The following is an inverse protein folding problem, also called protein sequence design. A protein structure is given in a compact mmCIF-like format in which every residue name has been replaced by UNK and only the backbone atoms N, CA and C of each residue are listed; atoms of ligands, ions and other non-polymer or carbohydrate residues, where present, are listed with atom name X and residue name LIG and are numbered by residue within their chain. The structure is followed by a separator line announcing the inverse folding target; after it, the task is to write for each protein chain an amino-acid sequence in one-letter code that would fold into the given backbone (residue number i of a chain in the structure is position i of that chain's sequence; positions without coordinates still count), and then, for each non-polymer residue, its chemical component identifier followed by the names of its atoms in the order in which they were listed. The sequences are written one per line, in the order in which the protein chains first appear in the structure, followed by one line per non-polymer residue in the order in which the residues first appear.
data_IF_327783208254
#
_entry.id   IF_327783208254
#
_cell.length_a   1.000
_cell.length_b   1.000
_cell.length_c   1.000
_cell.angle_alpha   90.00
_cell.angle_beta   90.00
_cell.angle_gamma   90.00
#
_symmetry.space_group_name_H-M   'P 1'
#
loop_
_entity.id
_entity.type
_entity.pdbx_description
1 polymer ?
#
# COMPACT_ATOMS: atom_id res chain seq x y z
N UNK A 1 24.73 -37.79 25.75
CA UNK A 1 23.80 -38.20 25.28
C UNK A 1 22.71 -37.45 24.70
N UNK A 2 22.67 -36.97 23.76
CA UNK A 2 22.56 -37.42 22.16
C UNK A 2 23.08 -36.21 20.91
N UNK A 3 23.67 -36.95 20.52
CA UNK A 3 24.70 -36.37 19.16
C UNK A 3 24.16 -35.40 17.70
N UNK A 4 24.74 -34.43 17.99
CA UNK A 4 25.19 -33.76 16.68
C UNK A 4 25.92 -34.47 15.35
N UNK A 5 25.27 -34.23 14.08
CA UNK A 5 25.77 -34.73 13.11
C UNK A 5 25.92 -33.41 12.22
N UNK A 6 26.60 -33.10 11.76
CA UNK A 6 26.99 -32.45 10.15
C UNK A 6 27.42 -33.07 9.15
N UNK A 7 27.47 -32.79 8.42
CA UNK A 7 28.02 -33.18 7.09
C UNK A 7 28.23 -32.55 6.03
N UNK A 8 29.48 -32.26 6.07
CA UNK A 8 29.44 -31.47 4.75
C UNK A 8 30.94 -32.50 3.89
N UNK A 9 30.49 -32.70 2.31
CA UNK A 9 31.58 -32.93 1.72
C UNK A 9 30.72 -33.59 0.19
N UNK A 10 30.59 -33.09 -0.97
CA UNK A 10 31.71 -32.63 -2.19
C UNK A 10 31.21 -33.47 -2.99
N UNK A 11 30.54 -32.30 -4.15
CA UNK A 11 31.47 -32.06 -5.34
C UNK A 11 31.95 -33.09 -6.46
N UNK A 12 30.50 -32.83 -7.64
CA UNK A 12 31.42 -32.94 -9.01
C UNK A 12 30.06 -32.62 -10.01
N UNK A 13 30.31 -31.82 -10.80
CA UNK A 13 29.38 -31.54 -11.94
C UNK A 13 29.85 -32.44 -13.14
N UNK A 14 29.06 -33.20 -14.19
CA UNK A 14 29.50 -34.03 -15.57
C UNK A 14 28.45 -33.69 -16.15
N UNK A 15 28.55 -32.72 -17.54
CA UNK A 15 27.95 -32.81 -18.40
C UNK A 15 27.75 -33.63 -19.27
N UNK A 16 27.09 -34.65 -20.18
CA UNK A 16 27.29 -35.63 -21.13
C UNK A 16 25.99 -35.14 -22.56
N UNK A 17 26.35 -34.69 -23.53
CA UNK A 17 25.61 -34.29 -24.66
C UNK A 17 25.80 -36.04 -25.41
N UNK A 18 24.05 -35.65 -26.03
CA UNK A 18 23.81 -36.80 -26.82
C UNK A 18 23.19 -36.25 -27.97
N UNK A 19 23.82 -36.19 -29.22
CA UNK A 19 23.56 -35.64 -30.62
C UNK A 19 22.49 -37.16 -31.45
N UNK A 20 21.66 -36.83 -31.95
CA UNK A 20 20.75 -37.95 -32.40
C UNK A 20 20.54 -37.27 -34.18
N UNK A 21 21.26 -37.58 -35.09
CA UNK A 21 21.22 -37.35 -36.52
C UNK A 21 20.52 -38.68 -37.36
N UNK A 22 19.45 -38.69 -38.39
CA UNK A 22 19.66 -39.20 -39.46
C UNK A 22 18.46 -38.01 -40.27
N UNK A 23 18.63 -38.12 -41.44
CA UNK A 23 18.80 -38.46 -42.97
C UNK A 23 17.30 -39.11 -43.25
N UNK A 24 16.39 -38.81 -43.99
CA UNK A 24 16.65 -37.87 -45.34
C UNK A 24 15.29 -38.34 -46.34
N UNK A 25 14.83 -38.08 -47.14
CA UNK A 25 14.39 -37.77 -49.38
C UNK A 25 14.10 -36.74 -49.12
N UNK A 26 14.38 -36.36 -50.27
CA UNK A 26 13.78 -35.20 -51.83
C UNK A 26 13.02 -35.52 -52.77
N UNK A 27 12.09 -34.96 -53.43
CA UNK A 27 11.84 -34.06 -54.10
C UNK A 27 10.71 -34.28 -54.55
N UNK A 28 10.61 -32.68 -55.68
CA UNK A 28 9.32 -32.35 -56.36
C UNK A 28 8.52 -31.23 -56.66
N UNK A 29 9.64 -30.59 -57.84
CA UNK A 29 8.81 -29.37 -58.36
C UNK A 29 7.32 -29.06 -58.83
N UNK A 30 7.38 -27.66 -58.42
CA UNK A 30 7.14 -26.57 -59.76
C UNK A 30 6.88 -25.12 -59.14
N UNK A 31 6.99 -24.16 -60.34
CA UNK A 31 6.71 -23.03 -60.53
C UNK A 31 5.52 -22.19 -61.71
N UNK A 32 5.38 -20.96 -60.83
CA UNK A 32 5.10 -19.96 -62.02
C UNK A 32 4.31 -19.19 -60.73
N UNK A 33 4.87 -17.90 -60.28
CA UNK A 33 5.00 -16.50 -61.30
C UNK A 33 3.59 -15.79 -61.53
N UNK A 34 3.18 -14.34 -61.06
CA UNK A 34 4.03 -13.26 -60.51
C UNK A 34 3.05 -12.21 -60.60
N UNK A 35 3.03 -11.17 -59.23
CA UNK A 35 3.02 -9.90 -59.26
C UNK A 35 2.16 -9.43 -58.03
N UNK A 36 2.90 -8.68 -57.38
CA UNK A 36 2.60 -7.43 -56.60
C UNK A 36 1.55 -6.91 -55.92
N UNK A 37 1.22 -6.89 -54.74
CA UNK A 37 1.38 -5.69 -53.78
C UNK A 37 2.04 -5.32 -52.64
N UNK A 38 3.32 -5.03 -52.31
CA UNK A 38 3.99 -5.14 -51.15
C UNK A 38 3.30 -4.21 -49.99
N UNK A 39 3.04 -4.70 -48.97
CA UNK A 39 3.38 -4.19 -47.43
C UNK A 39 4.38 -4.86 -46.91
N UNK A 40 5.65 -5.03 -46.13
CA UNK A 40 6.65 -5.69 -45.64
C UNK A 40 5.87 -5.00 -44.33
N UNK A 41 5.83 -5.89 -43.57
CA UNK A 41 6.45 -6.98 -42.42
C UNK A 41 6.44 -5.71 -41.32
N UNK A 42 5.58 -5.69 -39.82
CA UNK A 42 6.35 -5.80 -38.48
C UNK A 42 5.25 -5.51 -37.82
N UNK A 43 4.10 -6.90 -37.50
CA UNK A 43 3.95 -6.98 -36.71
C UNK A 43 4.16 -8.94 -36.41
N UNK A 44 4.97 -8.24 -34.95
CA UNK A 44 5.62 -9.45 -34.13
C UNK A 44 6.43 -9.05 -33.33
N UNK A 45 6.52 -8.33 -32.38
CA UNK A 45 7.68 -8.30 -31.11
C UNK A 45 6.39 -7.70 -30.02
N UNK A 46 5.38 -8.27 -29.64
CA UNK A 46 4.30 -7.96 -28.41
C UNK A 46 4.37 -8.69 -27.33
N UNK A 47 5.03 -9.53 -27.63
CA UNK A 47 3.93 -11.47 -26.90
C UNK A 47 5.45 -12.19 -26.03
N UNK A 48 6.41 -11.23 -25.52
CA UNK A 48 7.94 -12.31 -24.69
C UNK A 48 8.29 -11.09 -23.47
N UNK A 49 7.56 -10.31 -23.43
CA UNK A 49 7.99 -9.38 -22.09
C UNK A 49 6.84 -9.17 -21.22
N UNK A 50 6.69 -10.20 -20.96
CA UNK A 50 5.25 -10.14 -19.55
C UNK A 50 4.80 -11.42 -18.60
N UNK A 51 5.82 -12.58 -18.50
CA UNK A 51 5.82 -13.68 -17.93
C UNK A 51 5.70 -13.26 -16.23
N UNK A 52 7.02 -12.65 -16.32
CA UNK A 52 7.67 -12.69 -14.75
C UNK A 52 7.69 -11.35 -13.94
N UNK A 53 6.82 -10.62 -14.17
CA UNK A 53 6.60 -8.77 -13.33
C UNK A 53 6.15 -9.07 -12.25
N UNK A 54 6.60 -8.86 -10.88
CA UNK A 54 6.50 -8.52 -9.36
C UNK A 54 4.68 -8.45 -9.14
N UNK A 55 4.14 -7.21 -10.11
CA UNK A 55 2.96 -7.24 -9.79
C UNK A 55 1.97 -8.32 -10.93
N UNK A 56 2.73 -8.87 -11.59
CA UNK A 56 1.42 -10.01 -12.23
C UNK A 56 1.49 -11.65 -11.19
N UNK A 57 2.78 -11.19 -10.79
CA UNK A 57 2.81 -12.39 -9.70
C UNK A 57 2.30 -12.21 -8.51
N UNK A 58 1.92 -11.23 -8.27
CA UNK A 58 0.91 -10.52 -6.98
C UNK A 58 -0.48 -10.50 -7.22
N UNK A 59 -0.86 -10.46 -8.30
CA UNK A 59 -2.12 -10.36 -9.03
C UNK A 59 -2.24 -11.78 -9.09
N UNK A 60 -1.53 -12.85 -9.13
CA UNK A 60 -1.74 -14.34 -9.48
C UNK A 60 -1.85 -14.85 -8.16
N UNK A 61 -1.16 -14.55 -7.97
CA UNK A 61 -0.87 -15.09 -6.57
C UNK A 61 -2.16 -14.46 -5.16
N UNK A 62 -2.96 -13.26 -5.73
CA UNK A 62 -4.35 -12.66 -4.96
C UNK A 62 -5.34 -13.71 -5.80
N UNK A 63 -5.39 -14.48 -6.52
CA UNK A 63 -6.18 -15.01 -7.11
C UNK A 63 -7.04 -16.56 -7.08
N UNK A 64 -5.81 -17.48 -6.59
CA UNK A 64 -5.76 -18.53 -5.71
C UNK A 64 -6.29 -18.99 -4.24
N UNK A 65 -7.04 -17.40 -3.49
CA UNK A 65 -7.36 -17.54 -2.27
C UNK A 65 -8.28 -18.75 -1.90
N UNK A 66 -8.76 -19.60 -2.67
CA UNK A 66 -9.32 -20.60 -1.64
C UNK A 66 -8.40 -22.17 -1.52
N UNK A 67 -6.80 -21.73 -1.40
CA UNK A 67 -5.84 -22.81 -1.14
C UNK A 67 -5.51 -22.05 -0.01
N UNK A 68 -4.83 -20.90 0.40
CA UNK A 68 -4.94 -20.62 1.77
C UNK A 68 -6.19 -20.91 2.92
N UNK A 69 -7.60 -20.97 2.39
CA UNK A 69 -8.50 -20.90 3.43
C UNK A 69 -8.80 -22.60 3.85
N UNK A 70 -8.46 -23.36 2.59
CA UNK A 70 -8.25 -24.94 3.22
C UNK A 70 -7.02 -25.65 4.25
N UNK A 71 -6.23 -24.50 3.98
CA UNK A 71 -4.82 -25.09 4.74
C UNK A 71 -4.88 -24.94 6.52
N UNK A 72 -5.52 -23.93 6.38
CA UNK A 72 -5.74 -23.87 7.83
C UNK A 72 -7.17 -23.10 8.40
N UNK A 73 -7.80 -24.50 8.70
CA UNK A 73 -9.39 -24.76 9.04
C UNK A 73 -10.09 -23.78 10.04
N UNK A 74 -8.73 -23.41 10.91
CA UNK A 74 -8.85 -23.07 12.34
C UNK A 74 -8.88 -21.25 12.42
N UNK A 75 -8.66 -20.98 11.46
CA UNK A 75 -8.02 -19.18 11.42
C UNK A 75 -9.03 -18.53 11.02
N UNK A 76 -9.93 -18.64 11.93
CA UNK A 76 -10.73 -17.22 12.02
C UNK A 76 -9.74 -16.30 12.84
N UNK A 77 -8.55 -15.91 12.53
CA UNK A 77 -7.24 -14.93 12.90
C UNK A 77 -7.64 -13.54 13.53
N UNK A 78 -8.61 -13.28 12.77
CA UNK A 78 -9.35 -11.94 13.84
C UNK A 78 -10.68 -12.80 14.77
N UNK A 79 -9.70 -13.29 16.20
CA UNK A 79 -10.24 -12.87 17.17
C UNK A 79 -10.34 -11.57 17.27
N UNK A 80 -12.15 -11.21 16.95
CA UNK A 80 -12.04 -9.75 17.11
C UNK A 80 -11.56 -9.21 18.37
N UNK A 81 -10.83 -7.85 17.96
CA UNK A 81 -10.18 -7.33 19.37
C UNK A 81 -11.37 -7.27 20.81
N UNK A 82 -12.31 -7.42 20.89
CA UNK A 82 -13.73 -7.25 21.31
C UNK A 82 -13.70 -8.91 22.14
N UNK A 83 -13.97 -9.00 22.95
CA UNK A 83 -14.91 -9.97 23.79
C UNK A 83 -15.94 -10.48 22.92
N UNK A 84 -15.88 -11.89 23.21
CA UNK A 84 -17.07 -12.74 22.94
C UNK A 84 -18.82 -11.97 23.06
N UNK A 85 -18.53 -11.11 23.98
CA UNK A 85 -20.23 -10.78 24.21
C UNK A 85 -20.17 -9.27 24.18
N UNK A 86 -19.01 -8.61 23.50
CA UNK A 86 -19.18 -6.84 22.90
C UNK A 86 -20.47 -6.94 22.46
N UNK A 87 -20.72 -5.81 23.12
CA UNK A 87 -22.12 -5.15 21.89
C UNK A 87 -21.66 -4.21 20.71
N UNK A 88 -21.30 -4.94 19.53
CA UNK A 88 -21.24 -4.60 18.38
C UNK A 88 -22.03 -3.56 18.08
N UNK A 89 -22.25 -2.41 17.36
CA UNK A 89 -22.99 -1.60 16.90
C UNK A 89 -22.78 -1.87 15.71
N UNK A 90 -24.08 -2.66 15.11
CA UNK A 90 -24.19 -2.13 13.41
C UNK A 90 -24.98 -0.69 12.82
N UNK A 91 -23.20 -0.19 12.59
CA UNK A 91 -23.17 1.37 12.29
C UNK A 91 -23.75 1.97 11.14
N UNK A 92 -24.45 1.39 10.01
CA UNK A 92 -25.17 1.69 9.40
C UNK A 92 -25.96 2.70 9.27
N UNK A 93 -27.00 3.03 10.51
CA UNK A 93 -28.31 3.80 10.28
C UNK A 93 -28.20 4.55 11.73
N UNK A 94 -27.76 4.34 12.79
CA UNK A 94 -27.61 4.95 13.92
C UNK A 94 -26.89 5.89 14.76
N UNK A 95 -26.21 7.55 14.46
CA UNK A 95 -26.26 8.15 15.30
C UNK A 95 -26.21 8.52 16.84
N UNK A 96 -26.54 7.46 17.34
CA UNK A 96 -26.82 7.49 19.41
C UNK A 96 -25.24 7.42 20.17
N UNK A 97 -24.99 8.12 20.14
CA UNK A 97 -23.85 8.09 21.12
C UNK A 97 -23.92 7.52 22.72
N UNK A 98 -23.40 6.66 22.82
CA UNK A 98 -23.57 5.60 24.19
C UNK A 98 -22.70 6.78 25.05
N UNK A 99 -23.30 6.81 26.16
CA UNK A 99 -23.07 7.82 27.18
C UNK A 99 -21.93 6.76 27.91
N UNK A 100 -20.93 6.69 26.90
CA UNK A 100 -19.21 6.08 27.32
C UNK A 100 -18.75 7.87 27.92
N UNK A 101 -18.13 7.12 29.43
CA UNK A 101 -17.22 8.64 29.53
C UNK A 101 -16.24 8.79 28.54
N UNK A 102 -15.69 10.02 28.36
CA UNK A 102 -14.97 10.41 27.35
C UNK A 102 -13.20 10.01 27.94
N UNK A 103 -13.50 9.75 29.22
CA UNK A 103 -12.20 8.88 29.92
C UNK A 103 -11.76 7.29 29.66
N UNK A 104 -12.77 6.82 29.30
CA UNK A 104 -12.95 5.70 29.21
C UNK A 104 -13.21 5.01 27.96
N UNK A 105 -12.95 5.79 26.94
CA UNK A 105 -13.20 5.93 25.38
C UNK A 105 -11.75 6.43 24.65
N UNK A 106 -11.63 5.44 23.81
CA UNK A 106 -10.12 5.57 23.01
C UNK A 106 -10.86 5.62 21.54
N UNK A 107 -9.08 6.35 20.78
CA UNK A 107 -9.77 6.49 19.21
C UNK A 107 -8.10 5.92 19.06
N UNK A 108 -7.76 5.04 18.15
CA UNK A 108 -6.85 4.20 17.59
C UNK A 108 -6.36 4.76 15.75
N UNK A 109 -5.62 5.19 16.35
CA UNK A 109 -4.87 5.87 15.01
C UNK A 109 -3.76 5.24 14.05
N UNK A 110 -3.81 4.52 12.90
CA UNK A 110 -3.10 3.99 12.30
C UNK A 110 -1.47 4.61 11.41
N UNK A 111 -0.47 4.68 11.67
CA UNK A 111 0.47 5.27 10.67
C UNK A 111 0.38 4.98 8.92
N UNK A 112 1.44 5.64 8.39
CA UNK A 112 1.24 5.89 7.11
C UNK A 112 2.75 5.05 6.34
N UNK A 113 3.02 4.87 5.18
CA UNK A 113 4.21 4.97 4.90
C UNK A 113 5.27 6.41 5.20
N UNK A 114 6.61 6.13 5.66
CA UNK A 114 7.05 6.96 6.38
C UNK A 114 7.63 6.94 7.58
N UNK A 115 6.88 5.73 8.46
CA UNK A 115 6.68 5.80 10.15
C UNK A 115 7.82 4.61 10.13
N UNK A 116 8.40 3.90 9.25
CA UNK A 116 9.06 2.67 9.37
C UNK A 116 10.53 2.90 9.93
N UNK A 117 11.06 2.12 10.43
CA UNK A 117 12.45 2.00 10.93
C UNK A 117 13.19 1.05 11.07
N UNK A 118 14.58 0.72 10.87
CA UNK A 118 15.35 -0.89 11.14
C UNK A 118 15.18 -0.48 12.81
N UNK A 119 14.66 -2.18 13.18
CA UNK A 119 14.06 -2.31 14.68
C UNK A 119 12.61 -2.28 15.09
N UNK A 120 12.14 -1.79 14.29
CA UNK A 120 10.83 -1.40 14.29
C UNK A 120 10.04 -3.03 15.12
N UNK A 121 10.39 -3.95 15.07
CA UNK A 121 9.36 -4.71 15.46
C UNK A 121 10.00 -5.63 16.60
N UNK A 122 11.54 -4.71 16.94
CA UNK A 122 12.23 -5.68 18.15
C UNK A 122 11.37 -5.88 19.78
N UNK A 123 10.48 -4.73 19.80
CA UNK A 123 9.59 -4.48 21.23
C UNK A 123 8.68 -5.30 20.77
N UNK A 124 8.25 -6.03 19.52
CA UNK A 124 7.02 -6.71 19.19
C UNK A 124 6.97 -8.13 19.53
N UNK A 125 7.91 -8.47 19.15
CA UNK A 125 8.50 -9.88 19.59
C UNK A 125 8.04 -10.65 20.65
N UNK A 126 8.36 -10.03 21.92
CA UNK A 126 7.84 -10.53 23.26
C UNK A 126 5.83 -11.07 23.16
N UNK A 127 5.24 -10.88 22.05
CA UNK A 127 3.56 -11.09 22.18
C UNK A 127 3.52 -12.12 21.47
N UNK A 128 3.31 -13.64 21.91
CA UNK A 128 3.65 -14.53 21.05
C UNK A 128 2.73 -14.44 19.31
N UNK A 129 1.04 -13.30 19.46
CA UNK A 129 0.66 -13.22 18.44
C UNK A 129 1.08 -12.19 17.36
N UNK A 130 1.75 -11.44 17.87
CA UNK A 130 3.08 -10.68 17.06
C UNK A 130 4.03 -11.10 16.10
N UNK A 131 4.70 -12.14 16.75
CA UNK A 131 5.58 -13.49 15.86
C UNK A 131 4.83 -14.29 14.91
N UNK A 132 3.72 -14.41 15.13
CA UNK A 132 3.03 -15.44 13.98
C UNK A 132 2.64 -14.41 13.12
N UNK A 133 2.35 -13.44 13.23
CA UNK A 133 1.76 -12.26 12.23
C UNK A 133 3.03 -11.85 11.36
N UNK A 134 3.97 -12.12 11.97
CA UNK A 134 5.33 -11.98 11.21
C UNK A 134 5.38 -13.28 9.96
N UNK A 135 5.64 -14.52 10.84
CA UNK A 135 5.66 -15.68 10.08
C UNK A 135 4.73 -16.15 8.94
N UNK A 136 3.27 -15.63 9.38
CA UNK A 136 2.35 -15.66 8.23
C UNK A 136 2.48 -14.54 7.15
N UNK A 137 3.44 -13.38 7.39
CA UNK A 137 3.21 -12.51 6.49
C UNK A 137 4.44 -12.93 5.87
N UNK A 138 5.47 -13.51 6.46
CA UNK A 138 7.01 -13.99 5.69
C UNK A 138 6.35 -15.17 4.61
N UNK A 139 5.23 -16.17 4.80
CA UNK A 139 4.55 -16.85 4.00
C UNK A 139 3.53 -15.96 2.75
N UNK A 140 3.05 -15.13 2.97
CA UNK A 140 2.47 -14.50 2.20
C UNK A 140 2.75 -13.80 0.84
N UNK A 141 4.02 -12.93 1.65
CA UNK A 141 4.99 -12.30 0.45
C UNK A 141 6.14 -12.95 0.00
N UNK A 142 6.69 -14.17 0.47
CA UNK A 142 7.52 -15.05 0.08
C UNK A 142 8.78 -13.82 0.14
N UNK A 143 9.25 -13.53 1.22
CA UNK A 143 9.96 -12.84 2.00
C UNK A 143 10.33 -12.84 3.09
N UNK A 144 11.67 -12.70 3.73
CA UNK A 144 11.65 -12.29 5.51
C UNK A 144 11.08 -10.62 5.61
N UNK A 145 9.99 -10.29 6.16
CA UNK A 145 9.59 -8.91 6.33
C UNK A 145 10.25 -8.73 7.83
N UNK A 146 9.88 -9.47 8.77
CA UNK A 146 10.57 -9.49 10.22
C UNK A 146 12.01 -9.55 10.09
N UNK A 147 12.93 -9.66 9.25
CA UNK A 147 14.45 -9.97 9.36
C UNK A 147 14.79 -8.60 9.08
N UNK A 148 13.87 -8.18 7.75
CA UNK A 148 14.37 -6.49 7.11
C UNK A 148 13.87 -5.50 8.43
N UNK A 149 12.63 -5.80 9.07
CA UNK A 149 12.52 -4.96 9.64
C UNK A 149 12.58 -4.65 11.22
N UNK A 150 13.61 -5.64 11.57
CA UNK A 150 14.35 -5.65 12.62
C UNK A 150 16.17 -5.44 12.36
N UNK A 151 16.94 -5.60 10.85
CA UNK A 151 18.04 -5.59 10.79
C UNK A 151 18.33 -4.49 9.65
N UNK A 152 17.26 -4.65 8.95
CA UNK A 152 17.29 -3.58 7.57
C UNK A 152 18.13 -4.04 6.06
N UNK A 153 18.55 -3.57 5.65
CA UNK A 153 19.17 -2.33 5.31
C UNK A 153 18.10 -1.14 5.39
N UNK A 154 18.10 -0.13 5.73
CA UNK A 154 17.31 0.91 6.26
C UNK A 154 17.05 1.87 4.59
N UNK A 155 17.50 1.28 4.01
CA UNK A 155 17.88 1.77 2.32
C UNK A 155 16.45 1.18 1.22
N UNK A 156 17.01 -0.56 2.08
CA UNK A 156 15.88 -1.31 1.55
C UNK A 156 14.12 -1.43 2.10
N UNK A 157 14.62 -1.18 3.23
CA UNK A 157 13.00 -0.62 3.80
C UNK A 157 12.69 0.04 3.92
N UNK A 158 12.87 1.17 3.24
CA UNK A 158 12.35 2.58 3.12
C UNK A 158 11.74 2.07 1.52
N UNK A 159 11.73 1.65 0.45
CA UNK A 159 11.82 0.96 -0.50
C UNK A 159 9.73 1.40 -0.25
N UNK A 160 9.06 1.58 -1.34
CA UNK A 160 7.55 1.85 -1.46
C UNK A 160 7.43 0.34 -0.91
N UNK A 161 7.63 -0.94 -1.48
CA UNK A 161 7.20 -2.23 -1.84
C UNK A 161 7.58 -2.53 -0.26
N UNK A 162 8.25 -2.65 0.41
CA UNK A 162 9.00 -2.78 1.70
C UNK A 162 8.27 -2.07 2.99
N UNK A 163 7.94 -0.72 3.12
CA UNK A 163 7.90 -0.35 3.96
C UNK A 163 6.43 -0.25 4.20
N UNK A 164 5.52 -0.27 3.03
CA UNK A 164 3.89 -0.43 3.51
C UNK A 164 3.49 -2.23 4.22
N UNK A 165 3.76 -2.84 4.02
CA UNK A 165 3.65 -4.38 4.17
C UNK A 165 4.03 -4.20 5.97
N UNK A 166 5.54 -3.68 5.76
CA UNK A 166 6.66 -3.09 6.85
C UNK A 166 5.28 -3.12 8.71
N UNK A 167 5.12 -1.57 7.42
CA UNK A 167 4.27 -0.75 8.56
C UNK A 167 3.05 -1.40 8.81
N UNK A 168 1.81 -2.03 8.02
CA UNK A 168 1.12 -2.52 8.30
C UNK A 168 1.20 -3.84 9.39
N UNK A 169 1.93 -4.62 8.76
CA UNK A 169 2.06 -5.60 10.42
C UNK A 169 2.66 -4.88 11.49
N UNK A 170 3.45 -4.55 11.41
CA UNK A 170 4.29 -3.92 12.95
C UNK A 170 3.25 -2.85 13.47
N UNK A 171 2.14 -2.22 12.73
CA UNK A 171 0.97 -1.68 13.69
C UNK A 171 0.13 -2.51 13.98
N UNK A 172 -0.22 -3.76 13.61
CA UNK A 172 -1.51 -5.19 14.38
C UNK A 172 -0.30 -5.63 15.04
N UNK A 173 1.09 -6.04 15.10
CA UNK A 173 1.83 -6.26 16.30
C UNK A 173 1.76 -5.31 17.06
N UNK A 174 1.68 -4.24 17.04
CA UNK A 174 1.23 -2.99 18.03
C UNK A 174 0.00 -3.57 19.13
N UNK A 175 -0.72 -3.61 18.14
CA UNK A 175 -2.01 -3.65 18.74
C UNK A 175 -2.65 -5.39 19.65
N UNK A 176 -1.38 -6.05 19.31
CA UNK A 176 -1.41 -7.31 20.48
C UNK A 176 -0.86 -6.80 21.51
N UNK A 177 0.53 -5.98 21.61
CA UNK A 177 0.86 -5.38 22.32
C UNK A 177 -0.06 -5.05 23.72
N UNK A 178 -0.88 -3.98 22.95
CA UNK A 178 -1.87 -3.10 23.54
C UNK A 178 -3.17 -3.46 23.84
N UNK A 179 -3.41 -4.74 23.62
CA UNK A 179 -4.27 -5.51 24.13
C UNK A 179 -3.94 -6.06 25.20
N UNK A 180 -2.26 -6.92 25.55
CA UNK A 180 -2.25 -6.99 26.44
C UNK A 180 -1.73 -6.13 27.86
N UNK A 181 -0.80 -5.13 27.62
CA UNK A 181 -0.99 -3.86 28.04
C UNK A 181 -1.71 -2.93 28.80
N UNK A 182 -2.76 -2.54 27.93
CA UNK A 182 -3.92 -2.17 28.36
C UNK A 182 -5.24 -2.29 27.06
N UNK A 183 -5.54 -3.83 28.12
CA UNK A 183 -7.24 -3.93 27.50
C UNK A 183 -8.55 -3.57 26.77
N UNK A 184 -8.65 -2.46 28.30
CA UNK A 184 -9.59 -2.00 27.79
C UNK A 184 -9.14 -0.57 26.89
N UNK A 185 -8.33 0.25 26.40
CA UNK A 185 -7.78 0.37 25.48
C UNK A 185 -8.59 0.49 23.82
N UNK A 186 -8.29 -1.21 23.51
CA UNK A 186 -8.97 -2.08 22.69
C UNK A 186 -10.27 -2.25 22.68
N UNK A 187 -11.05 -2.52 23.74
CA UNK A 187 -12.31 -2.94 24.54
C UNK A 187 -13.00 -1.40 24.28
N UNK A 188 -12.64 -0.32 24.37
CA UNK A 188 -13.87 0.46 24.50
C UNK A 188 -13.33 1.63 23.29
N UNK A 189 -12.60 0.79 22.34
CA UNK A 189 -12.50 1.68 20.71
C UNK A 189 -13.19 2.15 20.22
N UNK A 190 -13.98 3.18 20.23
CA UNK A 190 -14.84 3.94 19.36
C UNK A 190 -14.95 4.78 18.22
N UNK A 191 -13.89 4.61 17.68
CA UNK A 191 -13.17 4.87 16.34
C UNK A 191 -11.74 4.67 15.93
N UNK A 192 -11.34 4.50 14.69
CA UNK A 192 -10.41 3.75 13.80
C UNK A 192 -9.98 4.62 12.97
N UNK A 193 -8.61 5.13 12.67
CA UNK A 193 -8.60 5.85 11.48
C UNK A 193 -7.26 5.76 11.09
N UNK A 194 -6.59 5.69 10.14
CA UNK A 194 -5.26 5.63 9.44
C UNK A 194 -5.27 6.29 8.74
N UNK A 195 -3.51 6.95 8.33
CA UNK A 195 -3.28 7.92 7.27
C UNK A 195 -2.74 7.19 5.92
N UNK A 196 -3.14 7.31 4.79
CA UNK A 196 -3.45 6.41 3.45
C UNK A 196 -2.75 4.93 3.62
N UNK A 197 -1.40 4.16 3.34
CA UNK A 197 -1.58 3.02 4.13
C UNK A 197 -2.43 2.24 5.36
N UNK A 198 -2.02 3.00 6.41
CA UNK A 198 -2.70 2.96 7.85
C UNK A 198 -4.40 2.84 7.67
N UNK A 199 -5.26 3.24 6.47
CA UNK A 199 -6.53 2.92 6.19
C UNK A 199 -6.93 1.82 6.22
N UNK A 200 -5.74 1.02 5.36
CA UNK A 200 -5.99 -0.06 5.06
C UNK A 200 -6.14 -1.28 6.44
N UNK A 201 -4.79 -0.89 7.51
CA UNK A 201 -4.53 -1.42 8.41
C UNK A 201 -5.87 -1.26 9.56
N UNK A 202 -6.31 0.18 9.19
CA UNK A 202 -7.51 0.39 10.29
C UNK A 202 -8.79 -0.70 9.89
N UNK A 203 -8.78 -0.92 8.97
CA UNK A 203 -10.38 -1.89 8.21
C UNK A 203 -9.74 -2.89 9.04
N UNK A 204 -8.95 -3.70 8.78
CA UNK A 204 -7.99 -4.92 9.45
C UNK A 204 -8.84 -5.14 10.53
N UNK A 205 -8.46 -3.79 11.40
CA UNK A 205 -8.66 -4.17 13.03
C UNK A 205 -9.84 -3.63 13.37
N UNK A 206 -10.69 -3.22 12.54
CA UNK A 206 -12.20 -2.82 12.28
C UNK A 206 -12.73 -4.34 11.99
N UNK A 207 -12.01 -5.13 11.43
CA UNK A 207 -12.85 -6.34 10.60
C UNK A 207 -13.60 -6.32 10.17
N UNK A 208 -13.29 -5.73 9.18
CA UNK A 208 -13.59 -5.11 7.65
C UNK A 208 -13.14 -5.94 6.63
N UNK A 209 -11.61 -6.13 6.61
CA UNK A 209 -10.32 -6.98 5.95
C UNK A 209 -9.99 -8.23 7.03
N UNK A 210 -10.20 -9.31 6.36
CA UNK A 210 -8.95 -10.53 6.94
C UNK A 210 -7.64 -9.85 6.64
N UNK A 211 -6.54 -10.56 7.43
CA UNK A 211 -5.34 -9.70 7.70
C UNK A 211 -4.53 -10.43 6.29
N UNK A 212 -4.68 -11.27 5.77
CA UNK A 212 -3.94 -12.37 4.51
C UNK A 212 -4.39 -11.55 2.94
N UNK A 213 -5.44 -11.70 3.07
CA UNK A 213 -6.14 -10.70 2.34
C UNK A 213 -5.72 -9.31 1.98
N UNK A 214 -5.75 -8.75 3.04
CA UNK A 214 -5.29 -7.19 2.97
C UNK A 214 -4.04 -7.30 3.36
N UNK A 215 -2.78 -7.78 3.45
CA UNK A 215 -1.51 -8.05 3.17
C UNK A 215 -1.47 -7.89 1.91
N UNK A 216 -1.84 -8.75 1.29
CA UNK A 216 -1.68 -9.51 -0.64
C UNK A 216 -2.75 -8.00 -0.87
N UNK A 217 -3.96 -7.23 -0.52
CA UNK A 217 -3.75 -6.02 -1.32
C UNK A 217 -2.75 -4.99 -0.77
N UNK A 218 -2.14 -4.63 0.00
CA UNK A 218 -1.04 -4.11 0.43
C UNK A 218 0.16 -3.92 -0.52
N UNK A 219 0.53 -5.63 -0.28
CA UNK A 219 1.59 -5.96 -1.69
C UNK A 219 1.42 -5.47 -3.04
N UNK A 220 0.29 -5.61 -2.80
CA UNK A 220 0.05 -5.31 -4.51
C UNK A 220 -0.18 -3.50 -4.65
N UNK A 221 -0.58 -3.13 -4.02
CA UNK A 221 -0.71 -1.31 -3.87
C UNK A 221 0.98 -0.93 -3.77
N UNK A 222 1.54 -1.58 -2.53
CA UNK A 222 2.82 -1.19 -2.86
C UNK A 222 3.30 -1.19 -3.66
N UNK A 223 4.18 -2.48 -4.84
CA UNK A 223 4.28 -2.54 -5.91
C UNK A 223 3.98 -1.87 -6.71
N UNK A 224 2.36 -1.75 -7.47
CA UNK A 224 1.93 -1.03 -8.29
C UNK A 224 2.45 0.76 -7.88
N UNK A 225 2.29 1.01 -6.97
CA UNK A 225 2.70 2.46 -6.49
C UNK A 225 4.28 2.51 -6.76
N UNK A 226 5.31 1.76 -6.52
CA UNK A 226 6.51 1.62 -6.64
C UNK A 226 6.82 1.57 -8.46
N UNK A 227 6.05 0.82 -8.96
CA UNK A 227 6.30 0.98 -10.67
C UNK A 227 5.90 2.52 -11.24
N UNK A 228 5.05 2.96 -10.49
CA UNK A 228 4.16 4.40 -11.15
C UNK A 228 5.44 5.27 -11.12
N UNK A 229 5.93 5.26 -9.47
CA UNK A 229 6.73 5.80 -9.67
C UNK A 229 8.13 5.94 -10.21
N UNK A 230 8.74 4.34 -10.52
CA UNK A 230 9.60 4.34 -11.94
C UNK A 230 9.29 5.07 -13.12
N UNK A 231 7.87 4.96 -13.19
CA UNK A 231 7.29 5.13 -14.58
C UNK A 231 7.35 6.79 -14.83
N UNK A 232 7.24 7.37 -13.44
CA UNK A 232 6.75 9.20 -13.70
C UNK A 232 7.70 9.54 -12.42
N UNK A 233 8.65 10.35 -13.16
CA UNK A 233 9.62 11.17 -12.01
C UNK A 233 8.69 12.13 -11.68
N UNK A 234 8.83 11.98 -10.16
CA UNK A 234 7.98 12.92 -9.48
C UNK A 234 8.50 12.70 -7.40
N UNK A 235 7.71 13.35 -7.14
CA UNK A 235 7.95 13.80 -5.34
C UNK A 235 6.98 14.29 -4.70
N UNK A 236 7.50 14.63 -3.62
CA UNK A 236 6.57 15.23 -2.83
C UNK A 236 7.28 16.45 -1.89
N UNK A 237 7.06 17.17 -1.40
CA UNK A 237 7.34 18.55 -0.86
C UNK A 237 6.57 18.80 0.35
N UNK A 238 6.49 19.01 1.39
CA UNK A 238 6.35 19.48 2.80
C UNK A 238 6.08 21.26 2.46
N UNK A 239 4.97 21.63 2.71
CA UNK A 239 4.90 23.29 2.27
C UNK A 239 4.34 23.93 3.72
N UNK A 240 5.07 24.56 4.37
CA UNK A 240 4.28 26.09 5.76
C UNK A 240 4.06 27.05 4.86
N UNK A 241 3.04 27.78 4.90
CA UNK A 241 2.50 28.43 4.66
C UNK A 241 1.58 28.88 6.04
N UNK A 242 1.11 30.66 5.26
CA UNK A 242 0.16 31.49 6.15
C UNK A 242 -0.69 31.48 5.49
N UNK A 243 -1.77 32.60 6.46
CA UNK A 243 -3.41 32.93 5.56
C UNK A 243 -3.92 33.04 4.54
N UNK A 244 -2.24 33.73 4.37
CA UNK A 244 -2.17 35.07 3.37
C UNK A 244 -1.79 34.69 1.61
N UNK A 245 -1.20 33.38 2.34
CA UNK A 245 -0.40 32.21 1.31
C UNK A 245 -0.82 31.68 -0.29
N UNK A 246 -0.71 31.38 -1.58
CA UNK A 246 -1.22 31.74 -2.43
C UNK A 246 -0.82 30.44 -3.42
N UNK A 247 -0.86 29.32 -2.11
CA UNK A 247 -0.64 28.10 -2.50
C UNK A 247 -1.39 27.19 -3.84
N UNK A 248 -2.73 27.20 -3.81
CA UNK A 248 -3.35 26.95 -5.28
C UNK A 248 -2.90 27.57 -6.54
N UNK A 249 -2.38 28.26 -6.44
CA UNK A 249 -2.14 29.08 -7.69
C UNK A 249 -0.23 28.68 -7.75
N UNK A 250 0.46 28.61 -6.69
CA UNK A 250 1.98 28.01 -6.73
C UNK A 250 1.39 26.62 -7.49
N UNK A 251 0.88 25.83 -6.93
CA UNK A 251 0.91 24.26 -7.91
C UNK A 251 0.07 24.46 -9.52
N UNK A 252 -0.43 25.44 -9.63
CA UNK A 252 -1.06 25.50 -10.60
C UNK A 252 0.03 26.08 -11.75
N UNK A 253 0.74 27.39 -11.53
CA UNK A 253 1.82 27.82 -12.11
C UNK A 253 3.05 26.60 -12.31
N UNK A 254 3.76 25.80 -11.34
CA UNK A 254 4.39 24.65 -11.21
C UNK A 254 3.85 23.74 -12.33
N UNK A 255 2.34 23.44 -12.52
CA UNK A 255 1.96 22.58 -13.73
C UNK A 255 2.34 23.30 -14.81
N UNK A 256 1.48 24.28 -15.01
CA UNK A 256 1.84 25.40 -16.25
C UNK A 256 3.35 24.96 -16.56
N UNK A 257 4.15 25.56 -16.01
CA UNK A 257 5.96 25.84 -15.77
C UNK A 257 6.19 24.50 -16.60
N UNK A 258 5.78 22.92 -15.91
CA UNK A 258 6.19 22.09 -16.12
C UNK A 258 5.93 21.11 -17.56
N UNK A 259 4.63 22.32 -18.03
CA UNK A 259 4.19 21.48 -19.52
C UNK A 259 4.92 22.28 -20.28
N UNK A 260 5.14 23.82 -20.19
CA UNK A 260 5.82 24.00 -21.26
C UNK A 260 7.20 24.53 -21.47
N UNK A 261 8.08 23.51 -20.07
CA UNK A 261 9.02 22.93 -20.45
C UNK A 261 9.11 21.94 -21.41
N UNK A 262 8.14 21.13 -21.54
CA UNK A 262 7.78 19.64 -22.69
C UNK A 262 8.03 18.40 -21.45
N UNK A 263 7.76 18.53 -20.12
CA UNK A 263 7.30 17.53 -19.08
C UNK A 263 6.05 16.36 -19.84
N UNK A 264 6.51 15.35 -20.15
CA UNK A 264 5.44 14.43 -20.77
C UNK A 264 4.06 14.23 -19.89
N UNK A 265 4.40 14.48 -18.53
CA UNK A 265 3.36 14.31 -17.32
C UNK A 265 3.36 14.80 -16.12
N UNK A 266 2.99 16.44 -16.31
CA UNK A 266 3.10 17.63 -15.74
C UNK A 266 1.84 17.26 -14.73
N UNK A 267 2.44 17.26 -13.28
CA UNK A 267 1.47 17.47 -12.22
C UNK A 267 2.31 18.37 -11.21
N UNK A 268 1.52 19.23 -10.33
CA UNK A 268 1.11 19.72 -8.96
C UNK A 268 -0.26 20.15 -8.33
N UNK A 269 -0.47 18.92 -7.34
CA UNK A 269 -1.75 19.16 -6.63
C UNK A 269 -0.97 19.00 -5.22
N UNK A 270 -1.39 19.61 -4.50
CA UNK A 270 -2.15 19.30 -2.64
C UNK A 270 -2.29 18.05 -2.53
N UNK A 271 -1.66 17.57 -1.86
CA UNK A 271 -1.46 15.76 -1.91
C UNK A 271 -2.37 15.47 -0.17
N UNK A 272 -2.07 16.05 1.12
CA UNK A 272 -2.14 15.85 2.44
C UNK A 272 -2.30 17.32 2.90
N UNK A 273 -3.66 17.05 3.53
CA UNK A 273 -3.92 17.91 4.28
C UNK A 273 -3.05 17.95 5.84
N UNK A 274 -2.04 18.27 6.25
CA UNK A 274 -1.53 17.73 7.75
C UNK A 274 -2.22 17.96 8.84
N UNK A 275 -1.92 19.77 9.00
CA UNK A 275 -2.33 20.12 10.39
C UNK A 275 -2.61 21.58 9.84
N UNK A 276 -3.07 22.72 10.67
CA UNK A 276 -3.14 24.01 10.20
C UNK A 276 -2.21 24.78 9.74
N UNK A 277 -1.88 25.42 8.49
CA UNK A 277 -0.66 26.18 8.27
C UNK A 277 0.46 24.62 7.92
N UNK A 278 0.49 23.63 7.24
CA UNK A 278 1.11 22.54 7.10
C UNK A 278 0.13 21.70 5.96
N UNK A 279 0.76 21.95 4.82
CA UNK A 279 0.52 20.75 3.52
C UNK A 279 1.65 20.18 2.97
N UNK A 280 0.97 19.10 2.48
CA UNK A 280 2.11 18.02 1.45
C UNK A 280 1.54 18.40 0.00
N UNK A 281 2.32 18.54 -1.05
CA UNK A 281 2.11 18.92 -2.33
C UNK A 281 2.76 17.74 -2.92
N UNK A 282 2.27 17.08 -3.77
CA UNK A 282 3.13 15.80 -4.78
C UNK A 282 2.95 16.74 -6.49
N UNK A 283 4.30 16.48 -7.10
CA UNK A 283 4.29 16.80 -8.38
C UNK A 283 5.18 15.99 -9.04
N UNK A 284 5.12 16.54 -10.72
CA UNK A 284 6.41 16.04 -11.34
C UNK A 284 7.32 16.40 -10.86
N UNK A 285 8.56 16.42 -10.93
CA UNK A 285 9.97 16.53 -10.84
C UNK A 285 10.01 18.30 -10.71
N UNK A 286 9.82 18.26 -12.38
CA UNK A 286 10.19 19.78 -12.97
C UNK A 286 9.20 20.90 -12.61
N UNK A 287 7.46 19.96 -11.82
CA UNK A 287 6.83 21.41 -11.38
C UNK A 287 7.38 21.34 -9.97
N UNK A 288 7.93 20.19 -9.06
CA UNK A 288 8.82 21.06 -7.49
C UNK A 288 10.24 21.11 -7.47
N UNK A 289 10.40 21.49 -8.55
CA UNK A 289 11.84 22.20 -8.75
C UNK A 289 11.58 23.69 -8.97
N UNK A 290 10.34 24.34 -9.90
CA UNK A 290 9.85 25.12 -9.98
C UNK A 290 9.29 25.90 -8.89
N UNK A 291 8.31 24.73 -7.79
CA UNK A 291 8.19 25.25 -6.70
C UNK A 291 8.95 25.78 -5.78
N UNK A 292 10.06 24.73 -5.80
CA UNK A 292 11.25 25.50 -4.89
C UNK A 292 11.83 26.07 -4.60
N UNK A 293 11.72 26.79 -6.46
CA UNK A 293 12.20 28.12 -6.73
C UNK A 293 12.28 29.30 -6.37
N UNK A 294 10.37 29.13 -6.45
CA UNK A 294 9.36 30.52 -6.46
C UNK A 294 8.55 30.53 -5.54
N UNK A 295 8.44 29.38 -4.84
CA UNK A 295 7.62 29.44 -3.07
C UNK A 295 7.75 30.73 -2.61
N UNK A 296 8.56 31.49 -2.76
CA UNK A 296 8.37 32.91 -1.63
C UNK A 296 7.62 33.87 -2.67
N UNK A 297 7.35 33.75 -3.74
CA UNK A 297 6.67 34.59 -4.90
C UNK A 297 5.12 34.13 -4.64
N UNK A 298 5.03 33.14 -4.54
CA UNK A 298 3.35 32.86 -3.37
C UNK A 298 3.35 33.17 -1.78
N UNK A 299 3.72 33.54 -1.54
CA UNK A 299 3.87 33.89 -0.17
C UNK A 299 4.20 32.23 1.11
N UNK A 300 4.95 31.89 0.29
CA UNK A 300 5.03 30.44 0.96
C UNK A 300 6.22 30.53 2.02
N UNK A 301 5.78 29.85 3.32
CA UNK A 301 7.23 30.66 4.53
C UNK A 301 8.46 29.51 4.32
N UNK A 302 8.25 28.50 4.07
CA UNK A 302 9.11 26.93 3.74
C UNK A 302 8.13 26.29 2.75
N UNK A 303 8.95 24.86 2.33
CA UNK A 303 9.18 24.14 1.61
C UNK A 303 10.42 23.26 1.67
N UNK A 304 10.16 22.14 1.57
CA UNK A 304 11.33 20.74 2.33
C UNK A 304 11.07 19.38 0.92
N UNK A 305 11.98 18.37 0.61
CA UNK A 305 11.40 17.59 0.27
C UNK A 305 11.49 16.83 1.38
N UNK A 306 10.37 15.56 0.84
CA UNK A 306 9.95 14.26 1.62
C UNK A 306 10.94 13.42 1.00
N UNK A 307 11.50 12.23 1.43
CA UNK A 307 12.27 11.29 0.92
C UNK A 307 11.60 10.35 0.58
N UNK A 308 10.93 10.16 -0.39
CA UNK A 308 9.90 9.33 -0.74
C UNK A 308 9.88 8.88 -2.42
N UNK A 309 9.95 7.89 -2.65
CA UNK A 309 9.99 7.51 -4.28
C UNK A 309 9.20 7.72 -5.33
N UNK A 310 8.31 8.49 -5.13
CA UNK A 310 7.13 9.35 -6.19
C UNK A 310 6.05 10.05 -5.49
N UNK A 311 5.88 10.25 -6.35
CA UNK A 311 4.49 11.34 -6.08
C UNK A 311 2.97 11.56 -5.48
N UNK A 312 2.68 10.88 -4.45
CA UNK A 312 1.78 9.63 -4.13
C UNK A 312 0.87 10.56 -3.75
N UNK A 313 -0.57 9.98 -4.00
CA UNK A 313 -1.69 10.87 -3.43
C UNK A 313 -1.82 11.98 -5.18
N UNK A 314 -1.22 11.58 -6.18
CA UNK A 314 -1.47 12.38 -7.27
C UNK A 314 -1.85 11.32 -8.45
N UNK A 315 -1.95 12.04 -9.83
CA UNK A 315 -2.42 11.35 -11.10
C UNK A 315 -1.66 10.97 -11.18
N UNK A 316 -0.45 11.24 -11.17
CA UNK A 316 1.48 10.12 -11.31
C UNK A 316 0.57 8.90 -10.61
N UNK A 317 -0.15 8.67 -9.52
CA UNK A 317 -0.52 7.56 -9.11
C UNK A 317 -1.23 6.82 -9.96
N UNK A 318 -2.17 6.92 -10.81
CA UNK A 318 -3.12 5.93 -11.71
C UNK A 318 -3.37 4.88 -12.21
N UNK A 319 -1.59 4.32 -12.82
CA UNK A 319 -1.49 3.07 -12.65
C UNK A 319 -1.86 2.07 -11.42
N UNK A 320 -1.71 2.54 -10.67
CA UNK A 320 -1.85 1.76 -9.22
C UNK A 320 -3.39 1.64 -9.14
N UNK A 321 -4.02 2.11 -9.75
CA UNK A 321 -5.28 2.27 -8.93
C UNK A 321 -6.32 0.83 -9.81
N UNK A 322 -6.19 0.32 -11.16
CA UNK A 322 -6.55 -0.68 -11.73
C UNK A 322 -6.09 -2.12 -10.62
N UNK A 323 -4.89 -2.01 -10.68
CA UNK A 323 -4.34 -3.99 -9.93
C UNK A 323 -4.67 -3.45 -8.43
N UNK A 324 -5.17 -2.46 -7.61
CA UNK A 324 -5.64 -2.57 -6.87
C UNK A 324 -6.90 -2.85 -6.50
N UNK A 325 -8.33 -2.18 -7.26
CA UNK A 325 -9.23 -2.24 -7.43
C UNK A 325 -9.45 -3.52 -7.92
N UNK A 326 -8.93 -4.48 -8.58
CA UNK A 326 -8.96 -6.00 -9.06
C UNK A 326 -8.75 -7.12 -7.97
N UNK A 327 -7.96 -6.37 -7.13
CA UNK A 327 -7.80 -7.46 -5.56
C UNK A 327 -8.78 -6.96 -5.01
N UNK A 328 -9.01 -5.99 -4.41
CA UNK A 328 -9.99 -5.66 -3.78
C UNK A 328 -11.27 -6.45 -3.86
N UNK A 329 -11.71 -6.45 -5.39
CA UNK A 329 -13.13 -6.90 -6.01
C UNK A 329 -12.84 -8.42 -5.57
N UNK A 330 -11.81 -9.00 -5.98
CA UNK A 330 -11.30 -10.42 -5.50
C UNK A 330 -11.89 -11.18 -4.07
N UNK A 331 -11.47 -10.21 -2.78
CA UNK A 331 -11.28 -10.19 -1.81
C UNK A 331 -13.02 -10.19 -0.95
N UNK A 332 -13.00 -10.93 0.32
CA UNK A 332 -14.42 -10.73 1.12
C UNK A 332 -14.04 -9.32 1.79
N UNK A 333 -15.00 -8.73 1.73
CA UNK A 333 -15.01 -7.14 2.65
C UNK A 333 -16.20 -7.64 3.47
N UNK A 334 -16.13 -6.74 4.84
CA UNK A 334 -17.35 -7.17 5.58
C UNK A 334 -17.38 -5.62 5.97
N UNK A 335 -18.50 -5.67 6.66
CA UNK A 335 -19.10 -4.22 7.67
C UNK A 335 -18.26 -4.15 8.53
N UNK A 336 -17.44 -2.93 9.06
CA UNK A 336 -16.61 -2.77 10.01
C UNK A 336 -17.72 -2.53 11.16
N UNK A 337 -16.98 -3.27 12.17
CA UNK A 337 -17.31 -2.88 13.47
C UNK A 337 -17.34 -2.40 14.39
N UNK A 338 -16.59 -1.13 13.99
CA UNK A 338 -16.15 0.39 14.65
C UNK A 338 -16.02 0.81 13.58
N UNK A 339 -16.32 2.37 14.13
CA UNK A 339 -16.29 3.32 13.04
C UNK A 339 -14.74 3.36 12.40
N UNK A 340 -14.86 3.06 11.33
CA UNK A 340 -13.06 3.66 10.40
C UNK A 340 -13.37 4.68 9.50
N UNK A 341 -12.84 5.94 9.71
CA UNK A 341 -12.84 6.81 9.17
C UNK A 341 -11.76 7.37 7.80
N UNK A 342 -12.36 7.39 6.60
CA UNK A 342 -11.65 7.47 5.36
C UNK A 342 -10.58 8.49 5.45
N UNK A 343 -9.54 8.82 4.76
CA UNK A 343 -8.88 9.53 4.72
C UNK A 343 -9.09 10.60 3.55
N UNK A 344 -10.11 9.99 2.50
CA UNK A 344 -10.34 11.07 1.36
C UNK A 344 -11.88 12.12 1.73
N UNK A 345 -12.36 11.76 2.39
CA UNK A 345 -13.15 12.92 2.63
C UNK A 345 -13.31 12.96 4.28
N UNK A 346 -13.05 12.31 5.03
CA UNK A 346 -13.24 12.25 7.31
C UNK A 346 -14.61 11.94 7.56
N UNK A 347 -15.13 11.16 6.46
CA UNK A 347 -16.49 10.24 6.65
C UNK A 347 -15.91 9.04 7.49
N UNK A 348 -17.02 8.28 8.04
CA UNK A 348 -17.27 7.32 8.49
C UNK A 348 -17.53 6.27 6.98
N UNK A 349 -16.71 4.93 6.94
CA UNK A 349 -16.85 3.86 6.64
C UNK A 349 -18.78 3.82 6.78
N UNK A 350 -19.39 3.11 6.02
CA UNK A 350 -20.86 3.04 6.41
C UNK A 350 -21.21 1.19 6.32
N UNK A 351 -20.81 0.54 5.11
CA UNK A 351 -20.64 -0.32 5.05
C UNK A 351 -19.63 -1.21 4.05
N UNK A 352 -19.49 -2.37 3.62
CA UNK A 352 -18.43 -3.37 2.95
C UNK A 352 -18.78 -2.43 1.42
N UNK A 353 -19.78 -2.09 0.78
CA UNK A 353 -20.00 -1.47 -0.50
C UNK A 353 -19.19 -0.05 -0.73
N UNK A 354 -19.98 0.70 0.48
CA UNK A 354 -19.36 1.62 0.44
C UNK A 354 -17.40 1.56 0.54
N UNK A 355 -16.75 0.67 1.38
CA UNK A 355 -15.49 0.39 1.22
C UNK A 355 -14.89 0.51 -0.15
N UNK A 356 -15.63 -1.15 -0.96
CA UNK A 356 -14.94 -1.16 -2.59
C UNK A 356 -14.63 -0.16 -3.06
N UNK A 357 -16.17 1.08 -2.82
CA UNK A 357 -16.14 1.83 -3.89
C UNK A 357 -15.11 3.09 -3.53
N UNK A 358 -14.74 3.20 -2.21
CA UNK A 358 -14.25 4.47 -1.48
C UNK A 358 -12.25 4.15 -1.41
N UNK A 359 -12.25 3.06 -0.92
CA UNK A 359 -10.75 2.61 -0.79
C UNK A 359 -10.27 2.91 -1.86
N UNK A 360 -10.29 2.70 -3.11
CA UNK A 360 -9.60 2.32 -4.21
C UNK A 360 -9.42 4.30 -4.82
N UNK A 361 -9.81 5.39 -4.22
CA UNK A 361 -9.93 6.86 -4.61
C UNK A 361 -8.59 6.84 -3.76
N UNK A 362 -8.68 6.96 -2.65
CA UNK A 362 -7.48 6.93 -2.06
C UNK A 362 -5.97 7.12 -2.53
N UNK A 363 -5.74 5.70 -3.42
CA UNK A 363 -4.58 6.23 -4.04
C UNK A 363 -4.10 7.55 -4.89
N UNK A 364 -4.81 7.98 -5.51
CA UNK A 364 -4.48 9.20 -6.45
C UNK A 364 -5.63 10.65 -5.67
N UNK A 365 -6.49 10.03 -4.80
CA UNK A 365 -6.70 11.71 -4.09
C UNK A 365 -6.40 12.03 -2.98
N UNK A 366 -5.97 13.56 -2.91
CA UNK A 366 -6.01 13.88 -1.61
C UNK A 366 -6.15 13.10 -0.25
N UNK A 367 -5.27 13.37 0.93
CA UNK A 367 -5.89 13.04 1.95
C UNK A 367 -6.44 13.78 3.01
N UNK A 368 -7.39 13.63 3.12
CA UNK A 368 -7.62 15.18 4.28
C UNK A 368 -7.27 14.63 5.86
N UNK A 369 -6.04 14.56 5.93
CA UNK A 369 -5.75 14.06 7.50
C UNK A 369 -6.32 14.99 8.72
N UNK A 370 -6.45 16.14 8.29
CA UNK A 370 -6.76 16.86 9.00
C UNK A 370 -8.36 16.92 9.41
N UNK A 371 -9.17 17.08 8.30
CA UNK A 371 -10.41 16.76 8.90
C UNK A 371 -10.99 15.47 9.57
N UNK A 372 -9.52 14.53 9.12
CA UNK A 372 -10.03 13.09 9.64
C UNK A 372 -10.08 13.47 11.30
N UNK A 373 -8.40 14.13 11.61
CA UNK A 373 -8.55 14.22 13.00
C UNK A 373 -9.43 15.00 13.55
N UNK A 374 -9.64 16.04 12.78
CA UNK A 374 -10.99 17.06 13.50
C UNK A 374 -12.03 16.39 13.78
N UNK A 375 -12.56 15.42 12.50
CA UNK A 375 -14.17 14.82 12.70
C UNK A 375 -13.87 13.81 13.79
N UNK A 376 -12.85 12.99 14.12
CA UNK A 376 -12.47 12.32 15.32
C UNK A 376 -12.40 12.78 16.54
N UNK A 377 -11.96 14.16 16.68
CA UNK A 377 -11.68 14.76 18.17
C UNK A 377 -13.45 15.30 18.46
N UNK A 378 -14.20 16.25 17.34
CA UNK A 378 -15.34 17.15 17.29
C UNK A 378 -16.15 15.80 18.14
N UNK A 379 -16.08 14.45 17.46
CA UNK A 379 -17.31 13.99 16.96
C UNK A 379 -17.34 12.88 18.61
N UNK A 380 -15.64 12.72 19.47
CA UNK A 380 -15.91 11.73 20.39
C UNK A 380 -14.86 12.38 21.84
N UNK A 381 -14.94 13.82 21.80
CA UNK A 381 -14.09 14.44 22.65
C UNK A 381 -14.20 15.94 22.33
#
# INVERSE_FOLDING_TARGET
MIFYFSCKLCSRSVYVKKKLKCKGIEYGLQNVSLRRFSVSTMCRKEEECNRNSPLKRALDDSASFQDLNVKFPQQQWITLPYVEKAKFRKQGDFYRRPKSDPHDASVILFPGQGAQYVGMANSLLKFPMAEELFELSNYILGYDLLKLCREGPKEELNKTKYCQPAVMVCSLAAIEKLKEERPNAVANCVATAGFSLGEITALVFAGALEFEAALKLVDVRATAMQLASDMYEGGMVIVMYRPDSKLGQACFKAKQWATDKGDVYPECKIANYLYPHCKVVSGSKSALEFLEKNYKDFNLKKIKRIPVSGAFHSELMAPAIEPFKETLNKMQVFDPVISVYSCVDGKSYKNAAHIRKQLPKQVRQLQNYRNLKNTVFIKYY
#
